data_IF_720683844768
#
_entry.id   IF_720683844768
#
_cell.length_a   1.000
_cell.length_b   1.000
_cell.length_c   1.000
_cell.angle_alpha   90.00
_cell.angle_beta   90.00
_cell.angle_gamma   90.00
#
_symmetry.space_group_name_H-M   'P 1'
#
loop_
_entity.id
_entity.type
_entity.pdbx_description
1 polymer ?
#
# COMPACT_ATOMS: atom_id res chain seq x y z
N UNK A 1 -0.55 9.25 48.44
CA UNK A 1 -1.57 7.85 47.71
C UNK A 1 -1.52 8.37 46.47
N UNK A 2 -0.68 8.10 45.64
CA UNK A 2 -1.05 8.14 44.17
C UNK A 2 -1.39 6.76 43.65
N UNK A 3 -2.46 7.68 43.17
CA UNK A 3 -3.59 6.37 42.47
C UNK A 3 -2.81 5.67 41.38
N UNK A 4 -2.16 3.99 41.47
CA UNK A 4 -1.76 3.13 40.73
C UNK A 4 -3.22 2.82 39.45
N UNK A 5 -2.76 3.74 38.68
CA UNK A 5 -3.92 3.25 37.42
C UNK A 5 -3.19 3.68 36.06
N UNK A 6 -2.12 4.53 35.93
CA UNK A 6 -1.41 5.10 34.76
C UNK A 6 -0.14 4.05 34.23
N UNK A 7 -0.50 2.80 34.94
CA UNK A 7 1.22 2.14 34.49
C UNK A 7 0.88 1.01 33.54
N UNK A 8 -0.13 0.31 33.04
CA UNK A 8 -0.70 -1.21 32.21
C UNK A 8 -0.93 -0.65 30.94
N UNK A 9 -1.21 0.57 30.50
CA UNK A 9 -1.62 1.36 29.18
C UNK A 9 -0.52 1.03 28.02
N UNK A 10 0.96 1.82 28.85
CA UNK A 10 2.39 1.69 27.94
C UNK A 10 2.46 0.96 26.84
N UNK A 11 2.88 -0.68 27.09
CA UNK A 11 3.15 -1.88 26.16
C UNK A 11 2.45 -2.07 25.05
N UNK A 12 0.74 -1.63 24.74
CA UNK A 12 0.18 -1.66 23.66
C UNK A 12 0.08 -0.93 23.11
N UNK A 13 0.15 0.25 23.08
CA UNK A 13 0.30 1.58 22.14
C UNK A 13 1.18 1.51 21.60
N UNK A 14 2.60 1.28 22.15
CA UNK A 14 3.87 1.05 21.88
C UNK A 14 4.17 -0.12 20.40
N UNK A 15 3.14 -1.08 21.05
CA UNK A 15 3.08 -2.33 19.87
C UNK A 15 2.44 -1.76 18.64
N UNK A 16 1.19 -1.18 18.83
CA UNK A 16 0.13 -0.81 18.09
C UNK A 16 1.30 0.22 16.89
N UNK A 17 1.74 1.12 17.24
CA UNK A 17 2.70 2.22 16.84
C UNK A 17 3.12 1.65 16.24
N UNK A 18 4.14 0.85 16.63
CA UNK A 18 5.30 -0.17 15.91
C UNK A 18 4.64 -1.06 14.43
N UNK A 19 3.46 -1.72 14.81
CA UNK A 19 2.53 -2.03 13.76
C UNK A 19 2.39 -1.69 12.99
N UNK A 20 1.96 -0.37 13.03
CA UNK A 20 1.69 0.83 11.64
C UNK A 20 2.60 1.42 10.94
N UNK A 21 3.64 1.78 11.97
CA UNK A 21 5.45 1.67 11.68
C UNK A 21 5.80 0.62 10.30
N UNK A 22 5.47 -0.49 10.67
CA UNK A 22 6.12 -1.50 9.95
C UNK A 22 5.15 -1.71 8.63
N UNK A 23 4.07 -1.39 8.36
CA UNK A 23 2.54 -1.67 7.61
C UNK A 23 3.14 -0.18 6.22
N UNK A 24 3.59 0.78 6.88
CA UNK A 24 4.14 2.09 6.35
C UNK A 24 5.52 1.51 5.60
N UNK A 25 6.20 0.91 6.34
CA UNK A 25 7.82 0.83 5.07
C UNK A 25 7.21 -0.08 4.22
N UNK A 26 6.01 -1.06 4.92
CA UNK A 26 6.03 -2.41 3.77
C UNK A 26 5.29 -1.58 2.27
N UNK A 27 4.11 -0.60 2.56
CA UNK A 27 3.79 0.08 1.53
C UNK A 27 4.27 0.83 0.65
N UNK A 28 5.04 1.21 1.26
CA UNK A 28 6.66 2.62 0.75
C UNK A 28 7.08 1.38 0.33
N UNK A 29 7.98 0.63 0.20
CA UNK A 29 8.57 -0.89 -0.46
C UNK A 29 8.05 -0.81 -1.76
N UNK A 30 6.88 -1.49 -1.45
CA UNK A 30 6.34 -1.87 -2.73
C UNK A 30 5.81 -0.94 -3.71
N UNK A 31 5.83 0.21 -3.21
CA UNK A 31 5.36 1.19 -4.05
C UNK A 31 7.02 1.71 -4.82
N UNK A 32 7.61 1.39 -4.24
CA UNK A 32 9.17 1.99 -4.90
C UNK A 32 9.71 1.26 -6.03
N UNK A 33 9.45 -0.72 -5.42
CA UNK A 33 9.43 -1.53 -6.34
C UNK A 33 8.38 -1.33 -7.51
N UNK A 34 7.26 -1.61 -7.81
CA UNK A 34 6.56 -0.68 -8.86
C UNK A 34 6.79 0.33 -9.53
N UNK A 35 7.29 1.85 -9.02
CA UNK A 35 7.64 2.73 -9.54
C UNK A 35 8.90 2.37 -10.37
N UNK A 36 9.52 1.52 -10.10
CA UNK A 36 11.02 1.39 -11.07
C UNK A 36 10.43 0.23 -11.82
N UNK A 37 10.15 -0.79 -12.00
CA UNK A 37 9.25 -1.20 -12.99
C UNK A 37 8.38 -1.16 -14.01
N UNK A 38 7.63 0.33 -13.83
CA UNK A 38 6.86 1.27 -14.90
C UNK A 38 7.50 2.02 -15.55
N UNK A 39 9.12 2.62 -14.90
CA UNK A 39 9.79 3.64 -15.70
C UNK A 39 11.18 2.59 -16.32
N UNK A 40 10.78 1.47 -16.18
CA UNK A 40 11.51 0.09 -16.82
C UNK A 40 10.69 0.34 -17.94
N UNK A 41 9.12 -0.40 -18.47
CA UNK A 41 8.73 -0.44 -19.20
C UNK A 41 7.84 0.68 -20.16
N UNK A 42 8.42 1.81 -19.44
CA UNK A 42 8.07 3.16 -20.16
C UNK A 42 8.77 3.33 -21.13
N UNK A 43 10.02 2.96 -20.71
CA UNK A 43 11.75 3.41 -21.47
C UNK A 43 11.89 1.90 -22.38
N UNK A 44 11.45 1.09 -22.14
CA UNK A 44 11.32 -0.17 -23.20
C UNK A 44 10.62 -0.11 -24.19
N UNK A 45 9.38 0.21 -24.15
CA UNK A 45 8.18 0.36 -25.06
C UNK A 45 7.34 1.57 -25.06
N UNK A 46 8.17 3.10 -24.70
CA UNK A 46 7.20 3.98 -25.46
C UNK A 46 7.46 4.45 -27.11
N UNK A 47 8.12 3.74 -27.09
CA UNK A 47 8.87 4.20 -29.07
C UNK A 47 7.60 3.14 -29.84
N UNK A 48 7.67 1.73 -29.49
CA UNK A 48 7.07 0.78 -30.01
C UNK A 48 4.93 0.21 -29.59
N UNK A 49 5.27 1.09 -28.55
CA UNK A 49 3.29 0.78 -27.43
C UNK A 49 2.86 2.27 -26.88
N UNK A 50 3.17 3.36 -27.68
CA UNK A 50 3.10 4.42 -26.99
C UNK A 50 1.21 5.06 -26.29
N UNK A 51 0.38 3.85 -26.57
CA UNK A 51 -0.83 4.21 -26.11
C UNK A 51 -1.12 3.18 -25.07
N UNK A 52 -0.90 1.93 -25.16
CA UNK A 52 -0.24 1.11 -23.95
C UNK A 52 0.68 1.51 -22.82
N UNK A 53 1.60 2.54 -23.24
CA UNK A 53 2.29 3.15 -21.99
C UNK A 53 1.83 4.08 -21.31
N UNK A 54 0.88 5.22 -22.28
CA UNK A 54 0.43 6.05 -21.56
C UNK A 54 -0.69 5.47 -20.50
N UNK A 55 -1.64 4.19 -20.71
CA UNK A 55 -2.70 3.57 -20.18
C UNK A 55 -2.07 3.08 -19.01
N UNK A 56 -0.34 2.89 -19.42
CA UNK A 56 -0.07 2.28 -18.07
C UNK A 56 0.35 3.57 -16.82
N UNK A 57 1.05 4.69 -16.87
CA UNK A 57 1.34 5.65 -16.55
C UNK A 57 -0.15 6.10 -16.19
N UNK A 58 -0.99 6.08 -16.53
CA UNK A 58 -2.72 6.46 -15.74
C UNK A 58 -3.14 5.86 -14.90
N UNK A 59 -2.73 4.59 -15.04
CA UNK A 59 -3.07 3.73 -14.02
C UNK A 59 -1.60 3.23 -12.88
N UNK A 60 -0.86 4.07 -13.00
CA UNK A 60 0.56 4.28 -12.35
C UNK A 60 -0.18 5.32 -11.40
N UNK A 61 -0.78 6.14 -11.75
CA UNK A 61 -0.80 7.62 -11.47
C UNK A 61 -2.22 7.17 -10.13
N UNK A 62 -2.71 6.49 -10.19
CA UNK A 62 -4.03 5.99 -9.11
C UNK A 62 -3.61 5.67 -8.18
N UNK A 63 -2.78 4.42 -8.90
CA UNK A 63 -1.90 3.57 -7.56
C UNK A 63 -0.80 4.37 -6.82
N UNK A 64 -0.18 5.35 -7.21
CA UNK A 64 0.84 6.03 -6.35
C UNK A 64 -0.47 7.07 -5.52
N UNK A 65 -1.17 7.86 -5.70
CA UNK A 65 -2.16 8.33 -5.41
C UNK A 65 -2.76 7.47 -4.28
N UNK A 66 -3.40 6.45 -4.19
CA UNK A 66 -4.03 5.59 -3.58
C UNK A 66 -3.36 5.44 -2.64
N UNK A 67 -1.65 4.85 -2.91
CA UNK A 67 -0.89 4.10 -1.64
C UNK A 67 -0.39 5.55 -0.96
N UNK A 68 -0.81 6.86 -1.44
CA UNK A 68 -0.25 8.13 -0.82
C UNK A 68 -0.90 8.50 0.21
N UNK A 69 -2.39 8.68 -0.02
CA UNK A 69 -3.55 8.39 0.51
C UNK A 69 -3.36 7.52 1.69
N UNK A 70 -2.81 5.99 1.91
CA UNK A 70 -2.92 4.86 2.64
C UNK A 70 -2.16 5.63 3.67
N UNK A 71 -0.92 5.59 3.23
CA UNK A 71 0.11 6.06 3.86
C UNK A 71 -0.15 7.25 4.77
N UNK A 72 -0.74 7.87 4.20
CA UNK A 72 -0.68 9.46 5.14
C UNK A 72 -2.34 9.20 6.10
N UNK A 73 -2.92 8.45 5.79
CA UNK A 73 -4.14 7.98 7.01
C UNK A 73 -3.57 7.47 7.90
N UNK A 74 -2.26 6.19 7.71
CA UNK A 74 -1.75 5.40 8.33
C UNK A 74 -0.91 6.45 9.41
N UNK A 75 -0.16 7.21 8.76
CA UNK A 75 0.81 8.24 9.45
C UNK A 75 -0.38 8.77 10.70
N UNK A 76 -1.14 9.59 9.80
CA UNK A 76 -1.95 10.46 10.77
C UNK A 76 -3.15 10.03 11.48
N UNK A 77 -3.22 8.43 11.62
CA UNK A 77 -4.70 7.91 12.22
C UNK A 77 -4.45 7.66 13.85
N UNK A 78 -3.33 7.92 14.07
CA UNK A 78 -2.93 7.77 15.81
C UNK A 78 -3.02 8.61 16.78
N UNK A 79 -3.70 9.91 16.20
CA UNK A 79 -4.15 10.97 16.76
C UNK A 79 -5.74 10.57 17.43
N UNK A 80 -6.76 9.99 17.10
CA UNK A 80 -7.94 9.92 17.43
C UNK A 80 -8.57 8.50 17.98
N UNK A 81 -7.60 7.29 18.10
CA UNK A 81 -8.05 6.16 18.90
C UNK A 81 -7.89 5.74 19.80
N UNK A 82 -7.82 7.04 20.96
CA UNK A 82 -7.99 6.80 22.46
C UNK A 82 -8.55 7.65 23.33
N UNK A 83 -10.26 7.91 22.33
CA UNK A 83 -11.28 7.86 23.08
C UNK A 83 -11.84 7.20 23.30
N UNK A 84 -12.39 6.10 24.19
CA UNK A 84 -13.46 5.37 24.73
C UNK A 84 -14.56 5.54 23.29
N UNK A 85 -14.75 6.41 22.89
CA UNK A 85 -15.65 6.55 21.46
C UNK A 85 -15.15 6.85 20.52
N UNK A 86 -14.14 6.06 20.27
CA UNK A 86 -13.65 6.30 19.16
C UNK A 86 -14.43 5.75 17.80
N UNK A 87 -15.33 6.11 17.23
CA UNK A 87 -16.24 5.57 16.39
C UNK A 87 -16.18 4.49 14.87
N UNK A 88 -16.68 3.75 14.94
CA UNK A 88 -16.26 2.69 13.77
C UNK A 88 -16.42 3.14 12.36
N UNK A 89 -16.65 4.63 12.03
CA UNK A 89 -16.30 5.26 11.04
C UNK A 89 -14.79 5.06 10.20
N UNK A 90 -13.66 5.25 11.74
CA UNK A 90 -12.58 5.58 11.23
C UNK A 90 -11.93 4.07 10.64
N UNK A 91 -12.28 2.78 11.01
CA UNK A 91 -11.91 1.86 11.27
C UNK A 91 -12.35 1.64 9.30
N UNK A 92 -13.51 1.85 8.72
CA UNK A 92 -14.07 1.86 7.94
C UNK A 92 -13.05 2.53 6.47
N UNK A 93 -12.61 3.59 6.86
CA UNK A 93 -12.04 4.77 6.12
C UNK A 93 -10.75 3.94 5.80
N UNK A 94 -9.79 3.12 6.63
CA UNK A 94 -8.40 2.33 6.38
C UNK A 94 -8.71 1.23 5.52
N UNK A 95 -9.78 0.59 5.68
CA UNK A 95 -10.00 -0.96 4.92
C UNK A 95 -10.45 -0.21 3.70
N UNK A 96 -11.42 0.77 3.55
CA UNK A 96 -11.64 1.54 2.25
C UNK A 96 -9.97 1.68 1.68
N UNK A 97 -9.24 2.12 1.98
CA UNK A 97 -8.02 2.77 1.29
C UNK A 97 -7.05 1.60 1.19
N UNK A 98 -7.06 0.46 1.75
CA UNK A 98 -6.61 -0.93 1.66
C UNK A 98 -7.28 -1.16 0.44
N UNK A 99 -8.89 -1.66 0.51
CA UNK A 99 -9.30 -2.07 -0.99
C UNK A 99 -9.13 -1.54 -2.04
N UNK A 100 -9.10 -0.14 -2.28
CA UNK A 100 -8.41 1.21 -3.05
C UNK A 100 -7.31 0.81 -3.91
N UNK A 101 -6.36 0.61 -2.83
CA UNK A 101 -5.10 0.13 -2.80
C UNK A 101 -4.73 -1.03 -3.51
N UNK A 102 -5.39 -2.10 -3.16
CA UNK A 102 -5.40 -3.43 -3.67
C UNK A 102 -5.78 -3.31 -4.91
N UNK A 103 -7.01 -3.05 -5.45
CA UNK A 103 -7.58 -2.71 -6.73
C UNK A 103 -6.91 -1.60 -7.38
N UNK A 104 -6.22 -0.73 -7.09
CA UNK A 104 -5.55 0.04 -8.04
C UNK A 104 -3.92 -0.27 -8.63
N UNK A 105 -3.27 -1.52 -7.55
CA UNK A 105 -2.47 -2.17 -7.85
C UNK A 105 -2.59 -3.69 -8.85
N UNK A 106 -3.96 -4.21 -8.73
CA UNK A 106 -4.29 -5.28 -9.54
C UNK A 106 -4.32 -4.83 -11.09
N UNK A 107 -5.07 -3.54 -11.14
CA UNK A 107 -5.38 -3.27 -12.44
C UNK A 107 -3.69 -2.87 -13.04
N UNK A 108 -2.84 -2.30 -12.38
CA UNK A 108 -1.50 -1.59 -13.01
C UNK A 108 -1.05 -3.09 -13.04
N UNK A 109 -0.63 -4.10 -12.52
CA UNK A 109 0.28 -5.06 -12.51
C UNK A 109 -0.52 -6.12 -13.87
N UNK A 110 -1.91 -5.83 -14.28
CA UNK A 110 -2.77 -6.51 -15.50
C UNK A 110 -1.72 -5.88 -16.52
N UNK A 111 -1.96 -4.19 -16.44
CA UNK A 111 -1.15 -3.92 -17.41
C UNK A 111 0.16 -3.76 -17.81
N UNK A 112 0.60 -3.84 -17.03
CA UNK A 112 2.04 -4.23 -17.05
C UNK A 112 2.31 -5.08 -18.02
N UNK A 113 1.39 -6.29 -17.14
CA UNK A 113 1.59 -7.63 -18.34
C UNK A 113 0.91 -7.37 -19.87
N UNK A 114 0.28 -6.62 -20.42
CA UNK A 114 -0.32 -5.93 -21.43
C UNK A 114 0.62 -5.38 -21.99
N UNK A 115 1.71 -4.57 -21.58
CA UNK A 115 2.68 -3.74 -22.07
C UNK A 115 4.09 -4.54 -22.46
N UNK A 116 3.77 -5.38 -21.15
CA UNK A 116 5.38 -6.88 -21.51
C UNK A 116 4.97 -7.88 -22.63
N UNK A 117 3.69 -8.23 -22.32
CA UNK A 117 3.67 -9.35 -23.00
C UNK A 117 3.49 -10.79 -22.62
N UNK A 118 3.45 -10.59 -20.70
CA UNK A 118 3.44 -11.65 -20.09
C UNK A 118 4.49 -12.66 -20.13
N UNK A 119 5.41 -12.56 -21.05
CA UNK A 119 6.89 -13.41 -20.95
C UNK A 119 7.77 -12.83 -20.06
N UNK A 120 7.77 -11.01 -20.37
CA UNK A 120 8.78 -10.77 -18.92
C UNK A 120 9.06 -11.11 -17.53
N UNK A 121 7.27 -10.87 -17.03
CA UNK A 121 6.78 -11.03 -15.76
C UNK A 121 6.94 -12.10 -15.23
N UNK A 122 6.88 -13.54 -15.93
CA UNK A 122 6.74 -14.68 -15.19
C UNK A 122 8.46 -14.99 -15.13
N UNK A 123 9.58 -14.18 -15.98
CA UNK A 123 10.99 -14.30 -15.22
C UNK A 123 11.40 -13.94 -14.17
N UNK A 124 10.92 -12.86 -13.59
CA UNK A 124 10.91 -11.85 -12.20
C UNK A 124 10.20 -12.11 -11.11
N UNK A 125 9.98 -13.14 -10.96
CA UNK A 125 9.09 -13.80 -9.78
C UNK A 125 7.62 -13.19 -9.31
N UNK A 126 6.66 -14.25 -9.50
CA UNK A 126 5.53 -13.85 -9.05
C UNK A 126 4.85 -12.68 -7.92
N UNK A 127 4.28 -12.04 -7.79
CA UNK A 127 4.16 -11.41 -7.09
C UNK A 127 2.65 -11.66 -5.93
N UNK A 128 3.01 -11.35 -4.99
CA UNK A 128 2.02 -12.03 -4.12
C UNK A 128 0.90 -10.44 -3.66
N UNK A 129 0.07 -11.16 -3.33
CA UNK A 129 -0.92 -9.68 -2.68
C UNK A 129 -1.14 -9.35 -1.56
N UNK A 130 -1.48 -8.37 -0.92
CA UNK A 130 -1.25 -8.06 0.80
C UNK A 130 -1.98 -8.73 1.62
N UNK A 131 -3.30 -8.83 0.70
CA UNK A 131 -4.62 -10.12 1.46
C UNK A 131 -3.57 -11.34 1.37
N UNK A 132 -2.89 -11.57 0.76
CA UNK A 132 -2.60 -13.24 0.31
C UNK A 132 -1.03 -13.55 1.68
N UNK A 133 -0.50 -11.77 1.88
CA UNK A 133 0.49 -11.94 2.62
C UNK A 133 0.30 -12.36 4.06
N UNK A 134 -0.49 -13.73 4.36
CA UNK A 134 -0.59 -13.48 5.86
C UNK A 134 0.73 -13.45 6.33
N UNK A 135 0.85 -12.17 7.61
CA UNK A 135 1.42 -13.19 8.67
C UNK A 135 2.54 -13.91 8.61
N UNK A 136 3.96 -13.94 7.92
CA UNK A 136 5.36 -13.79 8.35
C UNK A 136 5.63 -13.73 9.37
N UNK A 137 5.61 -14.32 10.47
CA UNK A 137 5.87 -14.42 12.09
C UNK A 137 5.57 -13.32 12.93
#
# INVERSE_FOLDING_TARGET
MTTETELEAQPEVDFELRRQQTLIEFYQTAHDSLADRVRELVKEYQASKPEKVAFLLNLFAVYDQTTKSLTDRLSNGNVHSMSEEGSSLEFTGVEGLQRAYETAYSNLAKQMDVVSGKQAMLNRGRFISITKTRYFR
#
